data_IF_310711334785
#
_entry.id   IF_310711334785
#
_cell.length_a   1.000
_cell.length_b   1.000
_cell.length_c   1.000
_cell.angle_alpha   90.00
_cell.angle_beta   90.00
_cell.angle_gamma   90.00
#
_symmetry.space_group_name_H-M   'P 1'
#
loop_
_entity.id
_entity.type
_entity.pdbx_description
1 polymer ?
#
# COMPACT_ATOMS: atom_id res chain seq x y z
N UNK A 1 0.69 -15.41 15.23
CA UNK A 1 1.78 -14.52 14.46
C UNK A 1 1.03 -13.90 13.16
N UNK A 2 0.41 -12.48 13.50
CA UNK A 2 -0.66 -12.19 12.57
C UNK A 2 0.26 -11.85 11.33
N UNK A 3 -0.90 -12.22 9.86
CA UNK A 3 -0.37 -12.05 8.84
C UNK A 3 -0.43 -10.73 8.23
N UNK A 4 0.75 -9.53 8.36
CA UNK A 4 0.36 -8.46 8.16
C UNK A 4 1.44 -8.30 6.75
N UNK A 5 1.62 -7.01 5.99
CA UNK A 5 1.86 -6.97 4.68
C UNK A 5 3.61 -6.42 4.92
N UNK A 6 3.87 -5.78 6.01
CA UNK A 6 4.86 -5.81 6.55
C UNK A 6 5.77 -7.13 7.65
N UNK A 7 6.58 -7.23 7.70
CA UNK A 7 7.17 -7.95 8.78
C UNK A 7 7.84 -7.46 9.85
N UNK A 8 7.66 -8.51 11.10
CA UNK A 8 8.04 -7.78 12.60
C UNK A 8 10.04 -7.86 12.52
N UNK A 9 10.26 -6.83 12.71
CA UNK A 9 11.46 -6.54 12.83
C UNK A 9 12.51 -6.51 11.80
N UNK A 10 12.07 -6.15 10.26
CA UNK A 10 12.77 -6.05 9.18
C UNK A 10 11.72 -5.33 8.26
N UNK A 11 12.50 -5.56 6.44
CA UNK A 11 11.86 -4.90 5.77
C UNK A 11 11.39 -6.03 4.55
N UNK A 12 10.22 -5.59 4.31
CA UNK A 12 9.55 -6.05 2.80
C UNK A 12 9.87 -5.49 1.61
N UNK A 13 10.57 -6.25 0.69
CA UNK A 13 10.71 -5.37 -0.68
C UNK A 13 10.11 -6.57 -1.78
N UNK A 14 9.11 -5.72 -2.14
CA UNK A 14 8.32 -6.88 -3.55
C UNK A 14 8.14 -6.07 -5.19
N UNK A 15 7.87 -6.39 -5.53
CA UNK A 15 6.94 -5.79 -6.90
C UNK A 15 5.53 -6.15 -6.64
N UNK A 16 5.05 -5.74 -7.42
CA UNK A 16 3.34 -5.79 -6.88
C UNK A 16 3.12 -5.46 -8.43
N UNK A 17 2.22 -5.99 -8.99
CA UNK A 17 1.50 -6.39 -10.97
C UNK A 17 0.14 -5.59 -10.76
N UNK A 18 -0.33 -4.88 -10.70
CA UNK A 18 -1.71 -4.35 -10.93
C UNK A 18 -2.41 -4.42 -12.37
N UNK A 19 -3.50 -5.52 -12.34
CA UNK A 19 -3.99 -5.43 -13.34
C UNK A 19 -5.06 -3.81 -13.56
N UNK A 20 -5.58 -3.59 -14.69
CA UNK A 20 -6.85 -2.40 -14.70
C UNK A 20 -7.95 -2.34 -13.69
N UNK A 21 -8.21 -1.58 -12.89
CA UNK A 21 -9.10 -1.22 -11.52
C UNK A 21 -8.55 -0.80 -10.25
N UNK A 22 -8.47 -1.63 -9.27
CA UNK A 22 -8.72 -0.89 -8.25
C UNK A 22 -7.95 -2.15 -7.46
N UNK A 23 -7.17 -2.10 -5.94
CA UNK A 23 -7.27 -2.75 -5.37
C UNK A 23 -7.92 -2.80 -3.98
N UNK A 24 -7.93 -3.65 -2.96
CA UNK A 24 -8.29 -3.29 -1.99
C UNK A 24 -7.73 -1.40 -0.95
N UNK A 25 -8.72 -1.30 -0.09
CA UNK A 25 -8.44 0.20 0.42
C UNK A 25 -8.13 -0.46 2.10
N UNK A 26 -7.21 -0.12 2.63
CA UNK A 26 -6.15 -0.63 3.02
C UNK A 26 -5.59 0.12 4.18
N UNK A 27 -5.26 -0.35 5.21
CA UNK A 27 -4.03 0.23 6.27
C UNK A 27 -3.13 -1.19 6.74
N UNK A 28 -1.96 -0.75 6.43
CA UNK A 28 -0.57 -1.54 7.67
C UNK A 28 -0.47 -0.67 8.50
N UNK A 29 0.15 -1.00 9.67
CA UNK A 29 1.21 -0.54 10.66
C UNK A 29 2.94 -0.56 10.24
N UNK A 30 3.10 0.15 9.12
CA UNK A 30 3.71 -0.05 8.15
C UNK A 30 4.33 1.43 8.09
N UNK A 31 5.61 2.04 7.36
CA UNK A 31 6.10 3.25 6.62
C UNK A 31 6.24 2.09 5.49
N UNK A 32 5.61 3.02 4.38
CA UNK A 32 5.96 2.09 2.82
C UNK A 32 6.39 2.78 1.90
N UNK A 33 7.11 2.72 0.82
CA UNK A 33 7.79 3.23 -0.32
C UNK A 33 7.47 2.71 -1.18
N UNK A 34 6.43 3.44 -1.77
CA UNK A 34 5.83 3.01 -3.35
C UNK A 34 6.30 3.58 -4.22
N UNK A 35 7.03 3.29 -5.34
CA UNK A 35 7.87 3.61 -6.48
C UNK A 35 6.93 3.15 -7.67
N UNK A 36 6.23 3.95 -8.77
CA UNK A 36 6.06 3.20 -10.48
C UNK A 36 6.89 3.24 -11.15
N UNK A 37 7.00 1.77 -11.68
CA UNK A 37 8.11 1.42 -11.96
C UNK A 37 7.75 1.31 -13.93
N UNK A 38 6.29 1.12 -13.74
CA UNK A 38 5.39 0.89 -14.98
C UNK A 38 3.65 1.21 -15.37
N UNK A 39 3.67 1.87 -15.90
CA UNK A 39 2.21 2.05 -16.37
C UNK A 39 2.30 3.89 -15.34
N UNK A 40 0.93 4.34 -15.10
CA UNK A 40 0.05 4.82 -14.25
C UNK A 40 -0.46 4.76 -13.17
N UNK A 41 -0.39 5.02 -11.81
CA UNK A 41 -1.19 4.54 -10.74
C UNK A 41 -1.88 5.90 -10.06
N UNK A 42 -2.68 5.41 -9.69
CA UNK A 42 -3.69 6.58 -8.87
C UNK A 42 -3.44 5.80 -7.35
N UNK A 43 -2.87 6.81 -6.11
CA UNK A 43 -3.44 6.92 -4.69
C UNK A 43 -4.65 7.42 -4.40
N UNK A 44 -5.11 7.30 -3.94
CA UNK A 44 -6.40 6.94 -3.42
C UNK A 44 -6.64 7.13 -1.59
N UNK A 45 -6.58 8.13 -0.53
CA UNK A 45 -7.18 8.15 0.62
C UNK A 45 -8.47 7.98 0.89
N UNK A 46 -8.29 7.32 2.25
CA UNK A 46 -9.69 7.29 3.17
C UNK A 46 -10.11 8.76 3.37
N UNK A 47 -9.88 10.29 3.36
CA UNK A 47 -9.73 11.35 3.25
C UNK A 47 -10.75 11.69 1.92
N UNK A 48 -10.44 11.01 1.05
CA UNK A 48 -11.29 11.24 -0.25
C UNK A 48 -10.22 12.01 -1.27
N UNK A 49 -9.07 12.32 -0.81
CA UNK A 49 -7.90 13.09 -1.95
C UNK A 49 -7.42 11.84 -2.22
N UNK A 50 -7.26 12.32 -3.45
CA UNK A 50 -6.23 11.29 -4.89
C UNK A 50 -5.01 12.17 -5.10
N UNK A 51 -4.13 11.09 -5.93
CA UNK A 51 -3.05 11.82 -6.84
C UNK A 51 -2.87 11.03 -7.69
N UNK A 52 -2.96 11.42 -8.94
CA UNK A 52 -2.03 10.34 -10.01
C UNK A 52 -0.43 10.39 -9.91
N UNK A 53 0.04 9.52 -10.26
CA UNK A 53 1.77 9.66 -10.15
C UNK A 53 1.90 8.22 -11.37
N UNK A 54 3.29 8.96 -11.62
CA UNK A 54 3.70 8.40 -12.98
C UNK A 54 4.52 7.78 -12.94
N UNK A 55 5.30 7.21 -13.60
CA UNK A 55 6.64 6.24 -13.33
C UNK A 55 8.43 7.24 -12.91
N UNK A 56 8.69 6.28 -12.14
CA UNK A 56 9.32 7.21 -11.40
C UNK A 56 8.75 7.94 -9.91
N UNK A 57 7.28 8.05 -10.05
CA UNK A 57 7.00 9.04 -8.60
C UNK A 57 7.32 7.91 -7.60
N UNK A 58 7.47 8.59 -6.26
CA UNK A 58 7.31 7.98 -5.27
C UNK A 58 6.39 8.07 -4.23
N UNK A 59 5.34 7.59 -3.83
CA UNK A 59 4.81 7.44 -2.40
C UNK A 59 5.09 7.53 -1.24
N UNK A 60 5.10 7.93 -0.29
CA UNK A 60 6.03 7.88 1.10
C UNK A 60 4.65 7.27 2.15
N UNK A 61 4.23 6.68 2.36
CA UNK A 61 3.08 5.94 3.08
C UNK A 61 3.42 6.10 4.21
N UNK A 62 2.81 6.62 5.36
CA UNK A 62 2.82 6.76 6.84
C UNK A 62 2.15 6.47 7.63
N UNK A 63 1.62 4.94 7.18
CA UNK A 63 -0.02 4.32 7.86
C UNK A 63 -1.10 4.69 7.70
N UNK A 64 -1.42 5.32 6.49
CA UNK A 64 -2.61 5.91 6.13
C UNK A 64 -3.18 5.04 5.90
N UNK A 65 -4.70 4.94 5.55
CA UNK A 65 -5.41 3.73 4.48
C UNK A 65 -5.39 4.91 3.27
N UNK A 66 -5.35 3.54 2.20
CA UNK A 66 -5.28 3.79 1.38
C UNK A 66 -5.51 2.83 0.20
N UNK A 67 -5.60 3.03 -1.07
CA UNK A 67 -5.63 2.07 -2.32
C UNK A 67 -5.13 2.77 -3.62
N UNK A 68 -4.86 1.76 -3.91
CA UNK A 68 -3.99 1.78 -5.69
C UNK A 68 -5.03 1.58 -6.47
N UNK A 69 -4.76 2.50 -7.52
CA UNK A 69 -5.77 2.04 -8.48
C UNK A 69 -4.93 2.40 -9.74
N UNK A 70 -4.79 1.28 -11.02
CA UNK A 70 -4.58 1.65 -12.05
C UNK A 70 -5.17 2.25 -12.90
N UNK A 71 -5.15 3.21 -13.72
CA UNK A 71 -5.66 4.29 -14.41
C UNK A 71 -5.54 3.90 -16.00
N UNK A 72 -4.81 3.13 -16.17
CA UNK A 72 -4.69 2.11 -17.76
C UNK A 72 -5.96 1.07 -17.54
N UNK A 73 -6.78 1.52 -18.77
CA UNK A 73 -8.36 0.30 -19.16
C UNK A 73 -7.80 -1.31 -19.59
N UNK A 74 -6.53 -1.10 -20.10
CA UNK A 74 -5.92 -2.35 -20.74
C UNK A 74 -4.62 -3.14 -20.13
N UNK A 75 -3.98 -2.42 -19.76
CA UNK A 75 -2.62 -2.67 -19.86
C UNK A 75 -2.26 -2.35 -17.97
N UNK A 76 -1.21 -3.60 -17.75
CA UNK A 76 -1.28 -4.02 -16.47
C UNK A 76 -0.05 -2.68 -15.82
N UNK A 77 -0.04 -2.47 -15.17
CA UNK A 77 0.95 -1.35 -14.17
C UNK A 77 2.05 -1.73 -12.95
N UNK A 78 2.94 -1.44 -12.89
CA UNK A 78 4.09 -2.19 -11.74
C UNK A 78 4.49 -1.46 -10.82
N UNK A 79 4.38 -1.44 -9.82
CA UNK A 79 5.14 -1.19 -8.54
C UNK A 79 5.84 -1.78 -8.09
N UNK A 80 7.08 -1.12 -7.41
CA UNK A 80 7.83 -1.64 -6.55
C UNK A 80 7.90 -0.66 -4.79
N UNK A 81 7.57 -1.73 -3.97
CA UNK A 81 7.33 -1.23 -2.25
C UNK A 81 8.14 -1.82 -1.55
N UNK A 82 8.72 -0.98 -0.67
CA UNK A 82 9.51 -1.32 0.85
C UNK A 82 8.93 -1.07 1.32
N UNK A 83 8.43 -1.67 2.30
CA UNK A 83 7.48 -1.87 3.81
C UNK A 83 8.43 -1.93 4.73
N UNK A 84 8.55 -0.90 5.62
CA UNK A 84 9.52 -1.49 7.27
C UNK A 84 8.14 -1.12 8.31
N UNK A 85 8.52 -2.29 9.50
CA UNK A 85 7.18 -2.31 10.47
C UNK A 85 7.03 -0.80 11.27
N UNK A 86 6.48 -0.30 11.58
CA UNK A 86 6.38 0.77 12.19
C UNK A 86 5.81 0.73 13.48
N UNK A 87 5.90 1.64 14.65
CA UNK A 87 5.34 1.66 15.99
C UNK A 87 3.83 1.95 15.44
N UNK A 88 2.69 1.48 16.74
CA UNK A 88 1.60 1.71 16.50
C UNK A 88 1.06 3.56 16.26
N UNK A 89 0.25 3.52 15.27
CA UNK A 89 -0.13 4.76 15.01
C UNK A 89 -0.96 5.44 15.59
N UNK A 90 -0.99 6.69 16.39
CA UNK A 90 -2.00 7.88 17.34
C UNK A 90 -2.36 9.05 16.38
N UNK A 91 -3.47 9.24 16.03
CA UNK A 91 -3.87 10.90 15.81
C UNK A 91 -4.87 10.95 17.42
N UNK A 92 -4.62 12.34 17.28
CA UNK A 92 -5.41 12.78 18.97
C UNK A 92 -5.77 11.78 19.76
N UNK A 93 -5.08 11.11 19.95
CA UNK A 93 -4.78 9.55 20.86
C UNK A 93 -5.44 8.42 20.42
N UNK A 94 -6.61 8.39 19.53
CA UNK A 94 -6.71 7.70 19.21
C UNK A 94 -6.23 6.60 18.34
N UNK A 95 -5.45 5.58 18.65
CA UNK A 95 -5.01 4.20 18.30
C UNK A 95 -5.85 3.86 16.89
N UNK A 96 -4.66 3.97 15.77
CA UNK A 96 -4.96 3.70 14.39
C UNK A 96 -4.48 1.98 14.45
N UNK A 97 -5.30 0.92 14.20
CA UNK A 97 -5.26 -0.40 13.81
C UNK A 97 -4.58 -0.72 12.19
N UNK A 98 -4.78 -1.98 12.46
CA UNK A 98 -4.33 -2.56 10.89
C UNK A 98 -5.51 -2.93 10.44
N UNK A 99 -5.53 -2.75 8.90
CA UNK A 99 -7.17 -2.74 8.69
C UNK A 99 -6.78 -3.08 7.05
N UNK A 100 -6.54 -4.37 6.80
CA UNK A 100 -6.33 -5.32 5.62
C UNK A 100 -7.57 -4.99 4.49
N UNK A 101 -8.93 -4.58 5.00
CA UNK A 101 -9.97 -4.82 3.79
C UNK A 101 -10.09 -6.46 3.42
N UNK A 102 -10.31 -6.61 2.22
CA UNK A 102 -10.20 -7.54 1.52
C UNK A 102 -8.80 -8.39 1.27
N UNK A 103 -7.72 -7.29 1.19
CA UNK A 103 -6.89 -8.24 1.01
C UNK A 103 -6.01 -8.92 2.72
N UNK A 104 -7.15 -9.31 3.17
CA UNK A 104 -6.81 -10.51 4.76
C UNK A 104 -6.97 -11.39 4.47
N UNK A 105 -8.30 -11.81 3.18
CA UNK A 105 -8.54 -13.03 2.77
C UNK A 105 -7.15 -13.78 2.04
N UNK A 106 -6.98 -14.88 2.29
CA UNK A 106 -5.92 -15.66 1.72
C UNK A 106 -4.57 -14.59 1.29
N UNK A 107 -4.41 -13.47 2.48
CA UNK A 107 -2.98 -13.24 2.24
C UNK A 107 -1.72 -13.82 2.56
N UNK A 108 -0.70 -14.04 1.89
CA UNK A 108 0.35 -14.99 2.04
C UNK A 108 1.32 -13.71 3.14
N UNK A 109 1.97 -14.43 4.59
CA UNK A 109 2.84 -13.88 4.81
C UNK A 109 3.76 -13.54 4.26
N UNK A 110 4.70 -12.28 4.64
CA UNK A 110 5.76 -12.22 3.85
C UNK A 110 6.67 -12.74 4.81
N UNK A 111 7.90 -13.62 4.37
CA UNK A 111 8.72 -14.61 5.16
C UNK A 111 9.86 -14.17 5.02
#
# INVERSE_FOLDING_TARGET
>A
MGTTLATLQGSVLRFVDFPPGRSAMHRTLSIDYGVVIEGEMELVLDSGENRVMKRGDVAVQRGTKHQWVNTGEEKWARMVFVLQESKQLAVKRVKLEEDLGSLGDGLRPSV
#
